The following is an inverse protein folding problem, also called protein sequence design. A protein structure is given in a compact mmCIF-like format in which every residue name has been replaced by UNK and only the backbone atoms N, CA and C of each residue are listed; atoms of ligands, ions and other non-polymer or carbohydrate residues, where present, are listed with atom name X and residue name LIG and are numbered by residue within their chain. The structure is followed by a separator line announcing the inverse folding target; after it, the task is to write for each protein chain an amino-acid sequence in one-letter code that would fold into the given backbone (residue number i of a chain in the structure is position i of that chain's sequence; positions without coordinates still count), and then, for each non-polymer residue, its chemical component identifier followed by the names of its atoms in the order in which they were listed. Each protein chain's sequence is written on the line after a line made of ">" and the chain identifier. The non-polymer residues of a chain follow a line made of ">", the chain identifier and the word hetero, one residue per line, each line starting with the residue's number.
data_IF_341467018726
#
_entry.id   IF_341467018726
#
_cell.length_a   1.000
_cell.length_b   1.000
_cell.length_c   1.000
_cell.angle_alpha   90.00
_cell.angle_beta   90.00
_cell.angle_gamma   90.00
#
_symmetry.space_group_name_H-M   'P 1'
#
loop_
_entity.id
_entity.type
_entity.pdbx_description
1 polymer ?
#
# COMPACT_ATOMS: atom_id res chain seq x y z
N UNK A 1 3.39 -14.87 -9.26
CA UNK A 1 2.50 -13.89 -9.85
C UNK A 1 1.65 -13.22 -9.01
N UNK A 2 1.51 -12.28 -8.41
CA UNK A 2 0.58 -11.71 -7.45
C UNK A 2 -0.47 -10.61 -8.19
N UNK A 3 -1.41 -10.93 -8.12
CA UNK A 3 -3.21 -10.29 -8.51
C UNK A 3 -3.36 -9.49 -7.03
N UNK A 4 -3.43 -7.97 -7.50
CA UNK A 4 -3.45 -7.14 -6.44
C UNK A 4 -5.46 -7.36 -6.30
N UNK A 5 -5.22 -6.92 -4.50
CA UNK A 5 -6.71 -7.06 -4.53
C UNK A 5 -8.04 -5.73 -5.21
N UNK A 6 -9.12 -5.51 -5.32
CA UNK A 6 -9.38 -4.41 -5.98
C UNK A 6 -9.67 -3.04 -5.60
N UNK A 7 -9.20 -2.85 -4.23
CA UNK A 7 -8.74 -1.45 -4.06
C UNK A 7 -7.26 -1.31 -3.23
N UNK A 8 -6.86 -0.87 -4.69
CA UNK A 8 -4.90 -0.42 -3.99
C UNK A 8 -5.64 1.15 -3.88
N UNK A 9 -4.14 1.23 -3.13
CA UNK A 9 -3.75 2.61 -2.66
C UNK A 9 -2.30 2.96 -3.15
N UNK A 10 -2.22 3.78 -3.97
CA UNK A 10 -1.03 4.27 -4.67
C UNK A 10 -0.54 5.20 -3.35
N UNK A 11 0.34 5.22 -2.51
CA UNK A 11 1.40 6.53 -1.82
C UNK A 11 2.61 6.63 -2.24
N UNK A 12 3.43 7.73 -2.11
CA UNK A 12 4.77 8.43 -2.47
C UNK A 12 5.39 8.23 -0.72
N UNK A 13 6.34 7.49 -1.30
CA UNK A 13 7.58 7.14 -0.05
C UNK A 13 9.32 7.68 -0.55
N UNK A 14 9.57 8.18 0.42
CA UNK A 14 11.23 8.81 0.29
C UNK A 14 12.17 7.82 1.29
N UNK A 15 12.98 7.86 0.49
CA UNK A 15 13.94 6.66 1.32
C UNK A 15 15.05 7.68 1.42
N UNK A 16 15.46 8.07 2.52
CA UNK A 16 16.55 8.82 2.56
C UNK A 16 18.26 8.15 2.30
N UNK A 17 18.55 8.98 1.42
CA UNK A 17 19.90 8.62 0.63
C UNK A 17 20.20 9.87 0.32
N UNK A 18 21.47 9.67 0.78
CA UNK A 18 22.76 10.59 0.49
C UNK A 18 23.99 10.62 -0.29
N UNK A 19 23.94 9.57 -1.07
CA UNK A 19 24.68 9.99 -2.17
C UNK A 19 24.48 10.81 -3.38
N UNK A 20 25.11 11.21 -4.32
CA UNK A 20 25.04 11.61 -5.36
C UNK A 20 24.11 10.31 -6.72
N UNK A 21 23.08 11.12 -6.58
CA UNK A 21 22.32 10.77 -7.92
C UNK A 21 21.46 11.64 -8.23
N UNK A 22 21.30 11.81 -9.53
CA UNK A 22 20.46 13.00 -10.00
C UNK A 22 18.90 13.02 -9.64
N UNK A 23 18.28 11.60 -9.44
CA UNK A 23 17.14 11.52 -8.49
C UNK A 23 16.76 11.69 -7.49
N UNK A 24 17.20 12.54 -6.07
CA UNK A 24 17.26 13.45 -5.42
C UNK A 24 16.01 13.78 -4.85
N UNK A 25 15.15 13.70 -4.78
CA UNK A 25 14.33 14.86 -3.92
C UNK A 25 13.69 15.55 -2.86
N UNK A 26 13.86 16.69 -2.49
CA UNK A 26 13.23 17.32 -1.37
C UNK A 26 12.00 17.42 -0.59
N UNK A 27 11.67 17.39 0.03
CA UNK A 27 10.30 16.98 0.35
C UNK A 27 10.21 16.97 1.95
N UNK A 28 9.77 18.71 1.78
CA UNK A 28 9.56 18.80 3.51
C UNK A 28 8.91 18.71 4.52
N UNK A 29 7.45 18.03 3.95
CA UNK A 29 6.75 17.48 5.01
C UNK A 29 7.29 16.10 5.77
N UNK A 30 8.45 15.80 4.90
CA UNK A 30 8.61 14.12 5.54
C UNK A 30 9.60 14.37 6.47
N UNK A 31 9.90 13.22 7.74
CA UNK A 31 11.07 13.52 8.75
C UNK A 31 12.82 13.46 7.80
N UNK A 32 12.58 12.21 6.76
CA UNK A 32 13.64 12.43 6.02
C UNK A 32 13.80 13.56 4.87
N UNK A 33 14.17 14.66 5.00
CA UNK A 33 13.63 16.33 3.76
C UNK A 33 14.68 15.80 2.57
N UNK A 34 15.62 14.58 2.19
CA UNK A 34 16.26 14.79 1.22
C UNK A 34 15.92 12.70 1.39
N UNK A 35 15.86 12.62 -0.46
CA UNK A 35 16.30 10.99 -0.52
C UNK A 35 15.70 10.82 -1.98
N UNK A 36 15.51 9.27 -2.29
CA UNK A 36 14.87 9.13 -3.42
C UNK A 36 13.48 9.04 -3.50
N UNK A 37 12.63 9.72 -4.19
CA UNK A 37 11.07 9.29 -4.21
C UNK A 37 10.87 7.49 -5.24
N UNK A 38 9.65 7.32 -4.63
CA UNK A 38 9.53 5.80 -5.42
C UNK A 38 7.29 6.24 -4.68
N UNK A 39 6.76 5.71 -5.88
CA UNK A 39 5.46 5.27 -5.49
C UNK A 39 5.24 3.84 -5.30
N UNK A 40 4.39 3.69 -4.07
CA UNK A 40 4.33 2.16 -3.60
C UNK A 40 3.01 2.41 -3.41
N UNK A 41 2.33 0.98 -3.69
CA UNK A 41 1.09 0.54 -3.81
C UNK A 41 1.08 0.02 -2.08
N UNK A 42 0.44 0.34 -1.64
CA UNK A 42 0.48 -0.13 0.59
C UNK A 42 -0.28 -0.49 0.76
N UNK A 43 -1.68 -1.00 0.25
CA UNK A 43 -2.72 -1.96 1.15
C UNK A 43 -4.10 -2.56 -0.45
N UNK A 44 -3.79 -3.37 -0.18
CA UNK A 44 -5.22 -4.28 -1.02
C UNK A 44 -5.90 -4.32 0.40
N UNK A 45 -7.28 -4.01 0.31
CA UNK A 45 -8.23 -3.85 1.61
C UNK A 45 -8.06 -5.56 1.31
N UNK A 46 -8.45 -6.07 2.64
CA UNK A 46 -8.82 -7.77 2.46
C UNK A 46 -10.16 -7.70 2.31
N UNK A 47 -10.83 -8.22 1.62
CA UNK A 47 -12.48 -8.42 1.29
C UNK A 47 -12.84 -8.87 2.20
N UNK A 48 -13.40 -8.13 3.05
CA UNK A 48 -14.31 -7.73 4.38
C UNK A 48 -15.51 -9.02 4.06
N UNK A 49 -15.17 -10.19 4.57
CA UNK A 49 -16.53 -10.38 5.59
C UNK A 49 -17.79 -9.89 5.44
N UNK A 50 -18.39 -9.42 4.46
CA UNK A 50 -20.13 -9.33 3.98
C UNK A 50 -21.06 -10.54 4.16
N UNK A 51 -21.03 -11.49 5.37
CA UNK A 51 -21.82 -12.18 5.43
C UNK A 51 -22.76 -13.39 4.64
N UNK A 52 -21.91 -14.16 4.15
CA UNK A 52 -22.81 -15.58 4.24
C UNK A 52 -23.40 -15.73 5.18
N UNK A 53 -24.06 -16.04 5.78
CA UNK A 53 -25.13 -16.22 6.48
C UNK A 53 -24.76 -17.71 5.94
N UNK A 54 -23.68 -18.87 6.30
CA UNK A 54 -24.48 -20.43 6.35
C UNK A 54 -25.39 -20.68 6.54
N UNK A 55 -26.35 -20.90 6.23
CA UNK A 55 -27.54 -21.49 6.09
C UNK A 55 -27.06 -23.06 6.76
N UNK A 56 -27.35 -23.02 8.09
CA UNK A 56 -27.44 -24.57 8.68
C UNK A 56 -28.43 -25.12 8.07
N UNK A 57 -29.00 -25.95 7.54
CA UNK A 57 -30.20 -26.45 6.70
C UNK A 57 -30.34 -27.37 8.70
N UNK A 58 -31.30 -27.33 9.77
CA UNK A 58 -31.78 -28.23 10.11
C UNK A 58 -32.23 -29.31 9.52
N UNK A 59 -31.60 -30.40 9.90
CA UNK A 59 -31.80 -32.01 9.23
C UNK A 59 -33.42 -32.27 10.36
N UNK A 60 -34.09 -32.95 9.21
CA UNK A 60 -35.18 -33.59 9.62
C UNK A 60 -34.80 -34.66 10.21
#
# INVERSE_FOLDING_TARGET
>A
MYNPSENVTVDERLYPFKGRCQFRQYMPKKPAKYGIKFWWNSCEVPRDASGSRHGKGAKR
#
